data_IF_147186616231
#
_entry.id   IF_147186616231
#
_cell.length_a   1.000
_cell.length_b   1.000
_cell.length_c   1.000
_cell.angle_alpha   90.00
_cell.angle_beta   90.00
_cell.angle_gamma   90.00
#
_symmetry.space_group_name_H-M   'P 1'
#
loop_
_entity.id
_entity.type
_entity.pdbx_description
1 polymer ?
#
# COMPACT_ATOMS: atom_id res chain seq x y z
N UNK A 1 -80.12 5.38 -0.54
CA UNK A 1 -78.65 5.46 -0.36
C UNK A 1 -77.56 5.00 -1.13
N UNK A 2 -76.54 5.79 -1.32
CA UNK A 2 -75.92 5.81 -2.27
C UNK A 2 -74.31 5.57 -1.58
N UNK A 3 -73.66 4.26 -2.20
CA UNK A 3 -72.42 3.62 -2.12
C UNK A 3 -71.41 4.19 -3.21
N UNK A 4 -70.46 5.32 -2.13
CA UNK A 4 -69.35 5.68 -2.67
C UNK A 4 -68.49 4.86 -3.02
N UNK A 5 -67.90 4.21 -3.79
CA UNK A 5 -66.61 3.58 -4.77
C UNK A 5 -65.46 4.77 -4.03
N UNK A 6 -64.44 4.43 -3.35
CA UNK A 6 -63.18 4.91 -3.39
C UNK A 6 -61.89 4.23 -3.68
N UNK A 7 -61.79 4.71 -4.74
CA UNK A 7 -60.81 4.26 -6.01
C UNK A 7 -59.52 4.15 -5.00
N UNK A 8 -58.70 3.87 -4.24
CA UNK A 8 -57.09 4.20 -4.29
C UNK A 8 -56.18 3.60 -5.02
N UNK A 9 -55.70 4.77 -5.31
CA UNK A 9 -54.58 4.99 -6.74
C UNK A 9 -53.58 4.57 -5.88
N UNK A 10 -52.30 3.44 -6.28
CA UNK A 10 -50.99 3.34 -5.43
C UNK A 10 -50.11 3.88 -6.31
N UNK A 11 -49.50 4.93 -6.25
CA UNK A 11 -48.71 5.42 -6.78
C UNK A 11 -47.27 4.62 -6.15
N UNK A 12 -46.88 3.59 -7.35
CA UNK A 12 -45.41 2.92 -6.92
C UNK A 12 -44.51 4.06 -7.27
N UNK A 13 -43.87 4.40 -6.42
CA UNK A 13 -42.62 5.44 -6.59
C UNK A 13 -41.25 4.36 -6.25
N UNK A 14 -41.02 4.02 -7.85
CA UNK A 14 -39.90 3.21 -8.35
C UNK A 14 -38.77 3.93 -7.39
N UNK A 15 -38.34 3.59 -6.12
CA UNK A 15 -37.23 4.30 -5.44
C UNK A 15 -36.12 3.95 -6.29
N UNK A 16 -35.36 4.44 -7.52
CA UNK A 16 -33.93 3.83 -8.05
C UNK A 16 -32.87 4.23 -6.94
N UNK A 17 -32.38 2.89 -6.44
CA UNK A 17 -31.81 2.89 -5.69
C UNK A 17 -30.27 3.15 -6.36
N UNK A 18 -29.70 3.80 -6.42
CA UNK A 18 -27.96 3.34 -6.97
C UNK A 18 -27.51 3.09 -6.65
N UNK A 19 -27.22 1.88 -6.98
CA UNK A 19 -26.33 0.95 -6.52
C UNK A 19 -25.07 1.22 -7.14
N UNK A 20 -24.33 2.16 -6.17
CA UNK A 20 -22.95 1.86 -6.41
C UNK A 20 -22.01 1.20 -6.76
N UNK A 21 -21.14 0.90 -7.51
CA UNK A 21 -20.24 -0.24 -8.25
C UNK A 21 -19.27 -0.66 -6.67
N UNK A 22 -19.30 -1.84 -6.04
CA UNK A 22 -17.96 -1.80 -5.04
C UNK A 22 -16.46 -1.46 -5.79
N UNK A 23 -16.58 -0.65 -4.43
CA UNK A 23 -14.72 0.07 -4.76
C UNK A 23 -14.10 -0.57 -4.19
N UNK A 24 -13.16 -1.53 -5.46
CA UNK A 24 -11.98 -2.19 -5.33
C UNK A 24 -10.20 -1.68 -4.32
N UNK A 25 -10.57 -0.35 -5.07
CA UNK A 25 -10.05 0.63 -4.09
C UNK A 25 -9.01 1.88 -5.52
N UNK A 26 -7.93 1.86 -4.90
CA UNK A 26 -7.42 3.06 -5.96
C UNK A 26 -6.15 2.94 -6.61
N UNK A 27 -5.96 3.44 -7.70
CA UNK A 27 -4.84 3.03 -8.40
C UNK A 27 -3.78 4.58 -8.85
N UNK A 28 -2.38 4.76 -7.97
CA UNK A 28 -1.50 6.20 -8.58
C UNK A 28 -1.27 5.47 -10.48
N UNK A 29 -1.59 6.72 -11.29
CA UNK A 29 -1.22 7.19 -12.67
C UNK A 29 -0.97 8.66 -12.73
N UNK A 30 0.54 7.93 -12.95
CA UNK A 30 1.53 9.38 -12.84
C UNK A 30 1.43 10.20 -11.80
N UNK A 31 0.98 11.33 -11.84
CA UNK A 31 0.46 12.36 -10.59
C UNK A 31 -0.80 12.66 -10.60
N UNK A 32 -1.77 11.51 -10.98
CA UNK A 32 -3.19 11.43 -10.60
C UNK A 32 -3.65 9.79 -9.60
N UNK A 33 -4.98 9.79 -8.83
CA UNK A 33 -5.31 8.93 -8.29
C UNK A 33 -6.69 8.25 -9.35
N UNK A 34 -7.04 6.91 -9.20
CA UNK A 34 -7.98 6.62 -10.76
C UNK A 34 -8.54 5.65 -9.19
N UNK A 35 -10.22 6.23 -9.20
CA UNK A 35 -10.62 4.63 -8.68
C UNK A 35 -10.80 3.76 -8.96
N UNK A 36 -10.89 2.26 -8.70
CA UNK A 36 -10.68 0.89 -9.51
C UNK A 36 -12.55 0.62 -8.88
N UNK A 37 -13.49 0.43 -9.27
CA UNK A 37 -14.52 -0.18 -8.98
C UNK A 37 -14.79 -1.87 -9.44
N UNK A 38 -15.24 -2.72 -9.03
CA UNK A 38 -15.91 -4.23 -8.93
C UNK A 38 -15.00 -4.73 -7.94
N UNK A 39 -14.68 -6.10 -8.13
CA UNK A 39 -14.01 -7.10 -7.33
C UNK A 39 -12.48 -7.74 -8.13
N UNK A 40 -11.65 -8.34 -7.43
CA UNK A 40 -10.23 -8.42 -8.20
C UNK A 40 -11.13 -9.70 -9.06
N UNK A 41 -10.81 -9.42 -10.43
CA UNK A 41 -10.81 -10.18 -11.71
C UNK A 41 -12.29 -9.89 -12.10
N UNK A 42 -12.82 -8.83 -11.67
CA UNK A 42 -13.86 -8.47 -12.75
C UNK A 42 -14.23 -6.83 -12.34
N UNK A 43 -12.88 -6.50 -12.46
CA UNK A 43 -12.91 -4.57 -11.95
C UNK A 43 -12.57 -3.64 -13.11
N UNK A 44 -12.99 -2.57 -12.82
CA UNK A 44 -12.27 -1.83 -14.09
C UNK A 44 -11.51 -0.36 -13.35
N UNK A 45 -11.04 -0.15 -14.45
CA UNK A 45 -10.39 1.53 -13.92
C UNK A 45 -10.83 2.49 -14.19
N UNK A 46 -11.37 3.26 -13.97
CA UNK A 46 -11.99 4.58 -13.69
C UNK A 46 -11.75 6.19 -14.21
N UNK A 47 -12.45 6.67 -14.85
CA UNK A 47 -11.40 8.25 -14.57
C UNK A 47 -10.51 8.96 -13.62
N UNK A 48 -9.44 9.34 -13.56
CA UNK A 48 -8.70 10.39 -12.93
C UNK A 48 -9.76 10.97 -11.89
N UNK A 49 -9.28 11.18 -9.90
CA UNK A 49 -10.20 12.12 -9.56
C UNK A 49 -9.62 13.26 -9.52
N UNK A 50 -10.58 14.43 -9.76
CA UNK A 50 -10.33 15.34 -10.19
C UNK A 50 -9.81 16.60 -8.80
N UNK A 51 -8.36 16.30 -8.78
CA UNK A 51 -8.12 17.17 -7.12
C UNK A 51 -7.54 18.57 -7.74
N UNK A 52 -7.98 18.99 -8.49
CA UNK A 52 -7.63 20.44 -8.99
C UNK A 52 -5.58 21.10 -8.79
N UNK A 53 -5.20 19.89 -8.80
CA UNK A 53 -3.98 19.56 -8.76
C UNK A 53 -3.05 18.35 -8.89
N UNK A 54 -2.05 18.14 -9.28
CA UNK A 54 -0.88 16.98 -9.69
C UNK A 54 -0.01 16.38 -8.92
N UNK A 55 0.01 15.31 -8.35
CA UNK A 55 0.75 14.65 -7.21
C UNK A 55 2.28 14.45 -7.60
N UNK A 56 3.34 14.46 -6.68
CA UNK A 56 4.72 14.17 -7.05
C UNK A 56 5.23 12.46 -6.42
N UNK A 57 4.51 12.35 -5.10
CA UNK A 57 4.20 11.32 -4.53
C UNK A 57 2.63 11.11 -4.22
N UNK A 58 2.20 9.37 -4.63
CA UNK A 58 1.57 8.62 -3.80
C UNK A 58 1.29 7.59 -3.70
N UNK A 59 0.68 7.69 -2.08
CA UNK A 59 0.25 6.17 -1.74
C UNK A 59 -0.57 5.81 -0.64
N UNK A 60 -1.42 4.70 -1.24
CA UNK A 60 -2.50 4.32 -1.56
C UNK A 60 -2.57 3.37 0.16
N UNK A 61 -3.37 4.00 1.02
CA UNK A 61 -3.75 2.87 2.22
C UNK A 61 -3.90 1.42 1.82
N UNK A 62 -3.57 0.35 2.39
CA UNK A 62 -3.62 -0.70 1.98
C UNK A 62 -5.12 -1.15 2.40
N UNK A 63 -5.72 -0.42 3.54
CA UNK A 63 -7.46 -0.73 3.29
C UNK A 63 -8.31 -0.13 1.71
N UNK A 64 -7.60 0.85 1.20
CA UNK A 64 -8.41 1.31 0.16
C UNK A 64 -9.30 2.58 0.35
N UNK A 65 -8.98 3.15 2.12
CA UNK A 65 -9.95 4.33 2.45
C UNK A 65 -9.30 5.77 2.44
N UNK A 66 -8.13 5.81 2.18
CA UNK A 66 -7.33 7.24 1.68
C UNK A 66 -6.38 6.94 0.93
N UNK A 67 -5.58 8.18 0.74
CA UNK A 67 -4.39 8.03 -0.36
C UNK A 67 -3.67 9.09 0.23
N UNK A 68 -2.64 9.23 0.52
CA UNK A 68 -1.16 10.24 0.68
C UNK A 68 -0.74 10.88 -0.35
N UNK A 69 -0.77 12.08 -0.46
CA UNK A 69 0.63 12.03 -1.98
C UNK A 69 1.53 13.61 -1.13
N UNK A 70 1.99 13.94 -2.17
CA UNK A 70 2.45 15.50 -1.87
C UNK A 70 2.61 16.04 -3.26
N UNK A 71 1.74 17.11 -3.08
CA UNK A 71 1.30 17.84 -4.46
C UNK A 71 2.51 18.67 -4.98
N UNK A 72 2.51 18.58 -6.53
CA UNK A 72 3.58 18.80 -6.88
C UNK A 72 4.03 20.34 -7.32
N UNK A 73 3.14 21.30 -6.73
CA UNK A 73 3.34 22.72 -7.16
C UNK A 73 4.33 23.38 -5.88
N UNK A 74 3.26 22.60 -4.88
CA UNK A 74 3.92 23.03 -3.35
C UNK A 74 5.03 22.24 -2.57
N UNK A 75 4.57 20.81 -3.13
CA UNK A 75 5.58 19.71 -2.18
C UNK A 75 4.67 19.25 -0.71
N UNK A 76 3.51 19.88 -0.61
CA UNK A 76 2.35 19.96 0.45
C UNK A 76 2.18 18.69 0.29
N UNK A 77 2.82 18.19 1.69
CA UNK A 77 1.68 16.43 2.27
C UNK A 77 0.33 16.82 1.94
N UNK A 78 -0.19 15.51 1.68
CA UNK A 78 -1.61 15.91 1.44
C UNK A 78 -2.13 14.47 1.92
N UNK A 79 -3.49 14.33 2.81
CA UNK A 79 -4.46 13.22 2.94
C UNK A 79 -5.47 13.53 2.49
N UNK A 80 -5.76 12.83 0.76
CA UNK A 80 -6.76 12.66 -0.06
C UNK A 80 -7.94 11.52 0.70
N UNK A 81 -9.09 11.93 0.97
CA UNK A 81 -10.26 11.21 1.07
C UNK A 81 -10.59 10.70 0.16
N UNK A 82 -11.42 10.08 -0.56
CA UNK A 82 -11.87 10.34 -1.66
C UNK A 82 -13.42 10.17 -1.81
N UNK A 83 -13.86 11.32 -2.45
CA UNK A 83 -15.74 11.81 -1.88
C UNK A 83 -15.39 13.05 -0.84
N UNK A 84 -14.50 13.23 -0.17
CA UNK A 84 -14.11 14.24 1.05
C UNK A 84 -13.02 15.72 0.49
N UNK A 85 -12.71 15.15 -0.43
CA UNK A 85 -11.06 16.08 -0.73
C UNK A 85 -9.94 15.57 -0.47
N UNK A 86 -9.49 16.72 -0.45
CA UNK A 86 -7.71 16.85 -0.29
C UNK A 86 -7.63 17.80 1.21
N UNK A 87 -7.04 17.32 2.33
CA UNK A 87 -6.66 17.89 3.07
C UNK A 87 -5.01 18.06 3.33
N UNK A 88 -4.66 19.33 3.90
CA UNK A 88 -3.22 18.86 4.56
C UNK A 88 -2.85 18.38 5.60
N UNK A 89 -1.80 17.82 5.61
CA UNK A 89 -0.99 16.99 6.76
C UNK A 89 -0.26 18.01 7.73
N UNK A 90 -1.26 18.61 8.25
CA UNK A 90 -0.17 20.01 9.16
C UNK A 90 0.98 19.68 9.96
N UNK A 91 2.18 20.34 9.74
CA UNK A 91 3.40 19.65 10.28
C UNK A 91 4.07 18.74 9.51
N UNK A 92 3.73 18.15 8.90
CA UNK A 92 4.76 17.58 7.65
C UNK A 92 5.21 18.63 6.91
N UNK A 93 6.70 18.10 6.93
CA UNK A 93 7.42 18.85 5.81
C UNK A 93 6.80 18.89 4.21
N UNK A 94 7.41 19.77 3.63
CA UNK A 94 6.92 19.93 1.94
C UNK A 94 8.42 19.04 1.49
N UNK A 95 7.95 18.77 0.07
CA UNK A 95 8.75 18.24 -0.85
C UNK A 95 9.39 16.69 -0.41
N UNK A 96 8.75 15.46 0.41
CA UNK A 96 9.09 14.01 0.48
C UNK A 96 9.11 13.56 -0.74
N UNK A 97 10.50 12.77 -0.62
CA UNK A 97 10.95 11.78 -1.69
C UNK A 97 10.09 10.62 -2.02
N UNK A 98 10.26 10.01 -1.14
CA UNK A 98 9.24 8.75 -0.86
C UNK A 98 7.99 8.96 0.70
N UNK A 99 7.32 8.17 0.18
CA UNK A 99 6.15 7.91 1.17
C UNK A 99 5.86 6.36 0.94
N UNK A 100 5.76 5.58 2.17
CA UNK A 100 5.55 4.92 2.69
C UNK A 100 4.82 3.84 3.84
N UNK A 101 3.61 3.29 3.81
CA UNK A 101 2.87 2.87 4.13
C UNK A 101 2.80 2.25 5.52
N UNK A 102 2.30 1.73 5.90
CA UNK A 102 2.37 0.92 7.42
C UNK A 102 1.32 -0.09 6.98
N UNK A 103 1.34 -1.34 6.83
CA UNK A 103 0.74 -2.78 6.44
C UNK A 103 -0.95 -2.68 6.22
N UNK A 104 -1.30 -1.84 7.67
CA UNK A 104 -2.65 -1.65 7.85
C UNK A 104 -3.41 -0.09 7.33
N UNK A 105 -2.39 0.65 7.19
CA UNK A 105 -2.11 2.62 6.60
C UNK A 105 -3.12 3.40 8.37
N UNK A 106 -2.28 2.87 9.43
CA UNK A 106 -2.44 3.19 10.56
C UNK A 106 -1.23 4.45 10.70
N UNK A 107 -0.40 4.12 10.25
CA UNK A 107 0.73 5.50 10.05
C UNK A 107 1.40 5.26 8.50
N UNK A 108 2.44 6.23 8.42
CA UNK A 108 3.07 6.40 7.16
C UNK A 108 4.63 7.26 7.82
N UNK A 109 5.63 6.90 6.74
CA UNK A 109 6.43 7.25 7.13
C UNK A 109 7.33 8.00 5.50
N UNK A 110 7.68 9.56 6.29
CA UNK A 110 8.08 10.32 4.55
C UNK A 110 9.29 10.90 5.00
N UNK A 111 10.27 10.42 3.47
CA UNK A 111 11.66 10.47 3.66
C UNK A 111 11.90 11.73 3.22
N UNK A 112 12.74 12.62 3.57
CA UNK A 112 13.38 13.66 2.78
C UNK A 112 14.92 13.65 2.39
N UNK A 113 14.85 13.25 1.37
CA UNK A 113 16.36 12.66 0.57
C UNK A 113 17.96 13.88 1.09
N UNK A 114 17.48 15.08 0.40
CA UNK A 114 17.98 15.96 0.84
C UNK A 114 18.47 16.43 2.28
N UNK A 115 17.47 16.31 3.62
CA UNK A 115 18.23 16.51 4.56
C UNK A 115 18.36 14.72 5.42
N UNK A 116 17.86 14.07 4.96
CA UNK A 116 18.28 12.72 5.51
C UNK A 116 17.67 12.41 6.68
N UNK A 117 16.53 13.24 7.00
CA UNK A 117 15.41 13.05 8.09
C UNK A 117 14.34 12.27 7.34
N UNK A 118 13.40 11.91 8.40
CA UNK A 118 12.14 10.86 8.44
C UNK A 118 11.53 11.10 9.37
N UNK A 119 10.12 11.51 8.35
CA UNK A 119 8.53 11.72 9.62
C UNK A 119 7.91 10.47 9.61
N UNK A 120 7.65 10.46 10.68
CA UNK A 120 7.06 9.38 11.09
C UNK A 120 5.08 10.01 11.51
N UNK A 121 4.53 9.96 10.41
CA UNK A 121 3.38 10.24 10.76
C UNK A 121 2.30 8.78 11.10
N UNK A 122 1.44 8.51 12.89
CA UNK A 122 0.58 7.82 13.23
C UNK A 122 -0.53 8.46 13.22
N UNK A 123 -1.81 7.54 13.65
CA UNK A 123 -2.92 7.66 13.39
C UNK A 123 -3.80 8.17 12.39
N UNK A 124 -3.25 7.59 11.67
CA UNK A 124 -4.09 8.20 9.99
C UNK A 124 -5.39 6.42 9.89
N UNK A 125 -6.34 7.54 9.14
CA UNK A 125 -6.33 8.76 8.34
C UNK A 125 -7.04 9.79 9.45
N UNK A 126 -7.18 8.92 11.00
CA UNK A 126 -8.01 9.74 11.91
C UNK A 126 -7.25 11.20 12.39
N UNK A 127 -6.28 11.31 13.85
CA UNK A 127 -5.84 12.33 14.45
C UNK A 127 -4.64 12.13 14.38
N UNK A 128 -3.84 12.41 13.32
CA UNK A 128 -2.14 12.32 12.87
C UNK A 128 -1.13 13.04 13.84
N UNK A 129 -0.54 11.97 14.42
CA UNK A 129 0.44 12.70 15.46
C UNK A 129 1.94 12.81 14.57
N UNK A 130 2.79 13.43 14.96
CA UNK A 130 4.29 13.50 13.97
C UNK A 130 4.94 13.16 14.71
N UNK A 131 6.02 12.04 14.10
CA UNK A 131 7.44 12.21 15.24
C UNK A 131 8.72 11.77 13.74
N UNK A 132 9.79 12.78 14.10
CA UNK A 132 10.95 12.85 13.33
C UNK A 132 11.96 11.78 13.97
N UNK A 133 12.62 11.46 13.12
CA UNK A 133 14.07 10.93 13.03
C UNK A 133 14.98 10.97 12.24
N UNK A 134 16.42 11.29 12.96
CA UNK A 134 17.35 12.34 12.22
C UNK A 134 17.87 10.58 11.88
N UNK A 135 18.15 10.61 10.26
CA UNK A 135 19.07 9.24 9.64
C UNK A 135 20.21 10.10 9.06
N UNK A 136 20.22 11.26 9.07
CA UNK A 136 21.28 12.15 8.31
C UNK A 136 23.01 11.81 8.22
N UNK A 137 22.96 10.61 9.24
CA UNK A 137 24.34 10.08 9.69
C UNK A 137 24.54 8.78 8.51
N UNK A 138 23.21 8.34 7.95
CA UNK A 138 23.44 7.09 7.05
C UNK A 138 23.37 8.01 5.35
N UNK A 139 23.54 7.01 4.09
CA UNK A 139 22.88 7.31 3.18
C UNK A 139 21.86 7.13 2.74
N UNK A 140 21.16 7.17 1.87
CA UNK A 140 19.95 6.78 1.09
C UNK A 140 19.71 5.55 1.54
N UNK A 141 18.74 4.95 2.32
CA UNK A 141 17.80 3.92 2.40
C UNK A 141 17.23 3.72 1.03
N UNK A 142 18.22 1.73 0.62
CA UNK A 142 17.37 0.90 -0.33
C UNK A 142 15.79 0.91 -0.36
N UNK A 143 15.56 0.51 1.28
CA UNK A 143 13.83 0.28 2.07
C UNK A 143 13.66 0.78 3.19
N UNK A 144 12.40 1.21 3.55
CA UNK A 144 11.45 1.25 4.58
C UNK A 144 10.46 1.13 4.52
N UNK A 145 10.34 0.68 6.06
CA UNK A 145 9.02 0.06 6.46
C UNK A 145 8.56 0.85 7.99
N UNK A 146 7.11 1.08 8.12
CA UNK A 146 6.95 1.79 9.52
C UNK A 146 5.66 0.80 10.04
N UNK A 147 5.63 0.47 10.95
CA UNK A 147 4.66 -0.09 12.44
C UNK A 147 3.55 0.28 12.07
N UNK A 148 2.56 -0.26 12.16
CA UNK A 148 0.88 0.35 12.47
C UNK A 148 0.73 1.42 13.49
N UNK A 149 1.49 1.42 14.22
CA UNK A 149 1.31 2.24 15.19
C UNK A 149 2.23 3.66 15.23
N UNK A 150 3.22 3.36 14.45
CA UNK A 150 4.14 4.42 14.13
C UNK A 150 5.35 4.20 14.66
N UNK A 151 4.84 3.44 16.32
CA UNK A 151 6.64 3.88 16.75
C UNK A 151 7.44 2.97 16.31
N UNK A 152 7.60 2.25 15.64
CA UNK A 152 8.69 1.72 15.00
C UNK A 152 9.38 2.54 12.96
N UNK A 153 10.34 2.39 12.98
CA UNK A 153 10.29 2.57 11.76
C UNK A 153 11.95 1.38 11.71
N UNK A 154 12.03 0.92 10.37
CA UNK A 154 12.91 -0.27 9.89
C UNK A 154 13.57 0.20 8.83
N UNK A 155 14.89 0.13 8.67
CA UNK A 155 14.92 0.47 6.83
C UNK A 155 16.30 -0.45 6.43
N UNK A 156 16.92 -0.37 5.16
CA UNK A 156 17.94 -1.35 4.76
C UNK A 156 19.02 -0.29 3.74
N UNK A 157 19.82 0.18 4.59
CA UNK A 157 20.92 0.58 4.13
C UNK A 157 22.02 -0.18 3.11
N UNK A 158 23.06 0.65 2.80
CA UNK A 158 24.17 -0.31 2.27
C UNK A 158 24.91 -0.71 2.85
N UNK A 159 25.18 -0.55 4.20
CA UNK A 159 25.69 -0.34 5.34
C UNK A 159 25.11 -1.38 6.21
N UNK A 160 24.03 -1.91 6.36
CA UNK A 160 23.49 -2.41 7.04
C UNK A 160 21.80 -2.22 6.90
N UNK A 161 20.78 -3.00 8.33
CA UNK A 161 19.91 -3.08 8.50
C UNK A 161 19.24 -2.32 9.97
N UNK A 162 18.60 -0.76 9.98
CA UNK A 162 18.47 -0.10 11.22
C UNK A 162 17.28 -0.27 11.64
N UNK A 163 16.94 -0.31 12.79
CA UNK A 163 15.47 0.48 13.32
C UNK A 163 15.37 1.27 13.91
N UNK A 164 14.55 2.00 13.97
CA UNK A 164 14.24 3.05 15.31
C UNK A 164 13.43 3.12 15.81
N UNK A 165 13.36 3.25 17.32
CA UNK A 165 12.69 2.98 18.16
C UNK A 165 11.57 4.15 18.98
N UNK A 166 10.89 3.98 19.65
CA UNK A 166 9.70 4.95 20.10
C UNK A 166 10.72 6.08 21.24
N UNK A 167 11.91 5.91 21.89
CA UNK A 167 12.65 6.43 22.70
C UNK A 167 14.09 6.59 21.91
N UNK A 168 13.81 7.26 20.98
CA UNK A 168 15.16 7.87 19.85
C UNK A 168 16.08 6.46 19.97
N UNK A 169 15.97 5.44 20.22
CA UNK A 169 17.45 4.03 20.04
C UNK A 169 16.81 4.09 18.92
N UNK A 170 18.50 3.92 18.18
CA UNK A 170 18.95 2.95 16.56
C UNK A 170 19.68 1.88 17.26
N UNK A 171 18.43 1.05 16.53
CA UNK A 171 19.33 -0.32 17.03
C UNK A 171 20.19 -1.29 14.99
N UNK A 172 21.22 -1.44 14.93
CA UNK A 172 21.43 -1.89 13.80
C UNK A 172 20.87 -3.80 13.74
N UNK A 173 20.22 -4.43 13.02
CA UNK A 173 19.65 -5.70 13.27
C UNK A 173 21.63 -6.37 12.35
N UNK A 174 21.25 -7.75 13.53
CA UNK A 174 22.09 -8.33 12.71
C UNK A 174 21.91 -9.36 11.91
N UNK A 175 21.56 -9.49 10.80
CA UNK A 175 21.18 -9.96 10.01
C UNK A 175 21.98 -10.01 8.91
N UNK A 176 21.77 -10.98 7.26
CA UNK A 176 22.19 -10.88 6.39
C UNK A 176 22.87 -9.69 5.28
N UNK A 177 23.48 -9.47 4.57
CA UNK A 177 23.97 -8.20 4.31
C UNK A 177 22.92 -8.58 2.85
N UNK A 178 22.23 -7.05 1.81
CA UNK A 178 21.89 -7.60 0.54
C UNK A 178 20.14 -7.23 1.21
N UNK A 179 19.90 -6.56 2.13
CA UNK A 179 18.18 -6.93 2.69
C UNK A 179 17.79 -5.79 1.41
N UNK A 180 17.25 -5.84 0.48
CA UNK A 180 16.56 -5.25 -0.98
C UNK A 180 15.08 -4.70 -0.32
N UNK A 181 14.32 -5.58 0.46
CA UNK A 181 12.88 -4.92 0.60
C UNK A 181 12.45 -5.58 2.34
N UNK A 182 11.64 -4.72 3.19
CA UNK A 182 11.20 -4.85 4.04
C UNK A 182 9.62 -4.87 4.52
N UNK A 183 9.22 -5.21 5.41
CA UNK A 183 7.89 -5.01 6.06
C UNK A 183 7.46 -5.31 7.36
N UNK A 184 6.64 -4.60 7.72
CA UNK A 184 6.40 -4.91 9.21
C UNK A 184 5.19 -5.91 9.34
N UNK A 185 4.77 -6.97 10.09
CA UNK A 185 3.63 -7.80 10.51
C UNK A 185 2.86 -6.56 10.81
N UNK A 186 1.35 -6.83 10.72
CA UNK A 186 0.12 -6.42 10.61
C UNK A 186 0.07 -6.16 12.60
N UNK A 187 -0.39 -5.28 13.19
CA UNK A 187 0.23 -5.04 14.56
C UNK A 187 1.00 -5.46 15.61
N UNK A 188 1.92 -5.97 14.16
CA UNK A 188 3.43 -6.41 15.38
C UNK A 188 5.09 -5.58 15.20
N UNK A 189 5.67 -5.50 15.91
CA UNK A 189 6.55 -4.84 16.06
C UNK A 189 7.45 -6.20 15.30
N UNK A 190 7.49 -6.77 14.65
CA UNK A 190 8.05 -7.84 14.04
C UNK A 190 8.17 -7.38 12.48
N UNK A 191 9.41 -7.37 11.88
CA UNK A 191 9.99 -8.04 10.44
C UNK A 191 9.98 -8.53 9.82
N UNK A 192 9.46 -8.78 8.25
CA UNK A 192 10.27 -9.81 7.57
C UNK A 192 11.03 -9.11 6.78
N UNK A 193 11.65 -9.55 6.06
CA UNK A 193 12.85 -9.12 5.33
C UNK A 193 13.24 -9.81 4.06
N UNK A 194 13.32 -9.26 2.72
CA UNK A 194 14.25 -10.25 1.69
C UNK A 194 15.19 -9.52 1.25
N UNK A 195 16.19 -10.57 1.11
CA UNK A 195 17.62 -10.59 0.16
C UNK A 195 17.88 -11.59 -0.80
N UNK A 196 18.43 -11.32 -1.83
CA UNK A 196 18.25 -11.79 -3.36
C UNK A 196 18.27 -13.25 -3.45
N UNK A 197 18.34 -13.53 -2.28
CA UNK A 197 18.08 -15.10 -2.02
C UNK A 197 17.22 -15.85 -0.74
N UNK A 198 16.87 -14.93 -0.24
CA UNK A 198 16.34 -15.63 1.21
C UNK A 198 15.27 -14.65 1.99
N UNK A 199 14.56 -15.09 2.66
CA UNK A 199 13.14 -14.68 3.12
C UNK A 199 13.60 -14.90 5.28
N UNK A 200 13.82 -13.50 5.80
CA UNK A 200 13.69 -13.98 6.84
C UNK A 200 12.97 -13.10 7.89
N UNK A 201 12.18 -13.67 8.59
CA UNK A 201 11.31 -12.89 9.92
C UNK A 201 12.54 -12.67 11.17
N UNK A 202 11.81 -11.54 12.08
CA UNK A 202 12.82 -11.17 12.92
C UNK A 202 11.70 -10.88 13.75
N UNK A 203 11.54 -11.40 15.22
CA UNK A 203 10.84 -11.11 16.10
C UNK A 203 11.84 -10.39 17.30
N UNK A 204 10.70 -9.50 18.23
CA UNK A 204 11.96 -8.29 19.22
C UNK A 204 13.05 -8.12 18.82
N UNK A 205 12.47 -6.92 17.69
CA UNK A 205 13.45 -5.76 17.29
C UNK A 205 13.84 -4.78 17.84
N UNK A 206 12.97 -4.77 19.13
CA UNK A 206 13.80 -3.61 20.22
C UNK A 206 14.06 -3.91 21.54
N UNK A 207 14.53 -5.17 21.62
CA UNK A 207 15.18 -5.98 22.28
C UNK A 207 16.67 -6.86 21.97
N UNK A 208 16.37 -8.44 22.47
CA UNK A 208 17.23 -9.18 21.68
C UNK A 208 16.37 -10.14 20.00
N UNK A 209 16.64 -9.07 19.00
CA UNK A 209 16.31 -9.46 17.88
C UNK A 209 16.93 -10.95 17.20
N UNK A 210 15.37 -11.64 17.13
CA UNK A 210 15.47 -12.71 16.61
C UNK A 210 15.16 -13.49 15.28
N UNK A 211 16.77 -13.32 14.64
CA UNK A 211 15.84 -13.92 13.13
C UNK A 211 16.16 -15.41 12.88
N UNK A 212 14.75 -15.54 11.79
CA UNK A 212 14.40 -17.22 11.63
C UNK A 212 14.45 -16.93 9.87
N UNK A 213 15.11 -17.61 9.57
CA UNK A 213 14.94 -18.00 8.27
C UNK A 213 13.92 -18.65 7.48
N UNK A 214 12.95 -18.12 6.59
CA UNK A 214 11.37 -18.82 6.89
C UNK A 214 12.23 -19.48 5.29
N UNK A 215 12.80 -18.79 4.36
CA UNK A 215 12.70 -19.30 2.35
C UNK A 215 14.55 -19.04 2.38
N UNK A 216 14.84 -20.01 1.59
CA UNK A 216 16.69 -20.26 1.45
C UNK A 216 16.62 -20.69 -0.21
N UNK A 217 17.02 -19.92 -1.17
CA UNK A 217 17.17 -19.93 -2.34
C UNK A 217 18.65 -19.47 -3.08
N UNK A 218 19.57 -19.97 -2.02
CA UNK A 218 20.71 -19.71 -2.52
C UNK A 218 21.07 -20.21 -4.24
N UNK A 219 20.42 -20.91 -5.14
CA UNK A 219 21.12 -21.40 -6.31
C UNK A 219 20.17 -20.45 -7.30
N UNK A 220 18.99 -19.98 -7.10
CA UNK A 220 18.25 -19.17 -7.93
C UNK A 220 17.72 -17.25 -7.11
N UNK A 221 18.18 -16.52 -7.23
CA UNK A 221 18.04 -15.57 -6.66
C UNK A 221 16.44 -14.81 -7.14
N UNK A 222 15.95 -14.43 -5.90
CA UNK A 222 14.76 -13.96 -6.43
C UNK A 222 14.47 -12.52 -7.00
N UNK A 223 15.45 -12.01 -6.38
CA UNK A 223 15.87 -10.46 -6.97
C UNK A 223 14.44 -9.62 -6.67
N UNK A 224 14.36 -9.31 -4.95
CA UNK A 224 13.03 -8.88 -4.81
C UNK A 224 12.68 -7.17 -4.75
N UNK A 225 11.82 -6.92 -5.32
CA UNK A 225 11.18 -5.15 -5.32
C UNK A 225 10.16 -4.98 -4.68
N UNK A 226 9.63 -5.89 -4.02
CA UNK A 226 8.43 -5.83 -2.64
C UNK A 226 8.41 -7.04 -2.09
N UNK A 227 8.26 -6.87 -1.03
CA UNK A 227 7.74 -7.96 0.26
C UNK A 227 6.60 -7.29 1.06
N UNK A 228 5.48 -8.23 1.23
CA UNK A 228 4.01 -8.10 2.01
C UNK A 228 3.50 -9.12 2.99
N UNK A 229 2.94 -8.51 3.56
CA UNK A 229 2.17 -9.85 4.65
C UNK A 229 0.60 -9.67 3.65
N UNK A 230 -0.65 -10.59 3.84
CA UNK A 230 -1.34 -11.04 3.80
C UNK A 230 -1.84 -10.62 5.34
N UNK A 231 -3.53 -9.47 5.34
CA UNK A 231 -3.69 -8.71 6.20
C UNK A 231 -4.06 -9.78 7.62
N UNK A 232 -3.96 -11.04 7.74
CA UNK A 232 -4.22 -11.77 8.55
C UNK A 232 -2.84 -12.00 9.16
N UNK A 233 -1.78 -11.52 8.98
CA UNK A 233 -0.48 -12.30 8.72
C UNK A 233 0.07 -13.62 8.60
N UNK A 234 -0.89 -14.19 7.76
CA UNK A 234 -1.27 -15.92 7.54
C UNK A 234 -0.09 -16.36 6.24
N UNK A 235 0.19 -15.03 5.02
CA UNK A 235 0.88 -15.26 3.97
C UNK A 235 2.09 -13.99 4.23
N UNK A 236 3.51 -14.23 3.65
CA UNK A 236 4.35 -13.65 3.38
C UNK A 236 4.73 -13.90 1.73
N UNK A 237 4.31 -12.58 1.01
CA UNK A 237 4.53 -12.61 -0.75
C UNK A 237 5.78 -11.93 -0.63
N UNK A 238 6.41 -12.12 -1.49
CA UNK A 238 7.68 -11.28 -2.21
C UNK A 238 7.44 -11.15 -4.08
N UNK A 239 7.72 -10.64 -4.56
CA UNK A 239 7.92 -10.18 -5.73
C UNK A 239 8.75 -10.12 -6.03
N UNK A 240 9.42 -10.83 -7.66
CA UNK A 240 10.58 -10.68 -8.13
C UNK A 240 10.76 -9.49 -9.07
N UNK A 241 11.65 -8.98 -8.91
CA UNK A 241 11.93 -8.32 -10.68
C UNK A 241 11.26 -8.64 -11.79
N UNK A 242 11.92 -9.89 -12.14
CA UNK A 242 11.75 -10.97 -13.12
C UNK A 242 10.37 -11.29 -13.16
N UNK A 243 9.02 -11.17 -12.40
CA UNK A 243 7.83 -11.71 -12.59
C UNK A 243 7.49 -12.51 -11.40
N UNK A 244 8.84 -13.59 -10.85
CA UNK A 244 8.33 -14.33 -9.92
C UNK A 244 7.80 -14.09 -8.92
N UNK A 245 6.39 -14.29 -8.41
CA UNK A 245 6.31 -14.55 -7.40
C UNK A 245 6.12 -15.63 -6.27
N UNK A 246 6.76 -15.26 -4.71
CA UNK A 246 6.93 -16.25 -3.76
C UNK A 246 5.80 -16.05 -2.98
N UNK A 247 4.69 -16.69 -2.25
CA UNK A 247 3.80 -17.02 -1.38
C UNK A 247 4.43 -17.64 -0.32
N UNK A 248 4.49 -17.59 0.88
CA UNK A 248 4.93 -18.60 2.11
C UNK A 248 3.41 -18.48 3.31
N UNK A 249 3.23 -19.80 3.27
CA UNK A 249 2.18 -19.37 4.25
C UNK A 249 3.02 -19.82 5.67
N UNK A 250 2.46 -18.99 6.83
CA UNK A 250 3.25 -19.43 8.09
C UNK A 250 2.77 -20.04 8.54
N UNK A 251 2.03 -20.67 8.44
CA UNK A 251 0.57 -21.88 9.55
C UNK A 251 1.97 -23.30 9.57
N UNK A 252 2.14 -23.45 7.92
CA UNK A 252 2.37 -24.66 7.54
C UNK A 252 3.88 -24.44 6.95
N UNK A 253 4.33 -23.62 6.85
CA UNK A 253 5.83 -23.04 6.77
C UNK A 253 5.95 -23.87 4.52
N UNK A 254 5.07 -24.13 4.16
CA UNK A 254 4.91 -24.04 2.62
C UNK A 254 4.93 -23.05 1.84
N UNK A 255 5.95 -23.04 0.92
CA UNK A 255 6.11 -21.95 -0.27
C UNK A 255 5.40 -22.50 -1.18
N UNK A 256 4.77 -21.61 -1.87
CA UNK A 256 4.95 -21.54 -3.91
C UNK A 256 5.27 -20.74 -4.64
N UNK A 257 5.39 -20.43 -5.75
CA UNK A 257 5.74 -19.82 -6.61
C UNK A 257 4.58 -19.47 -7.74
N UNK A 258 4.69 -18.41 -8.23
CA UNK A 258 3.47 -18.50 -9.41
C UNK A 258 4.61 -16.88 -10.05
N UNK A 259 4.14 -17.38 -11.83
CA UNK A 259 5.34 -16.14 -12.63
C UNK A 259 3.85 -15.38 -12.75
N UNK A 260 3.84 -14.49 -12.44
CA UNK A 260 2.89 -13.29 -12.70
C UNK A 260 2.75 -12.60 -14.43
N UNK A 261 3.59 -13.18 -15.51
CA UNK A 261 3.95 -12.72 -16.73
C UNK A 261 4.34 -11.00 -16.86
N UNK A 262 4.88 -10.50 -16.13
CA UNK A 262 5.12 -9.18 -15.53
C UNK A 262 6.36 -8.81 -14.83
N UNK A 263 6.54 -7.44 -14.69
CA UNK A 263 7.53 -6.76 -14.17
C UNK A 263 7.07 -5.88 -13.07
N UNK A 264 6.75 -6.50 -11.79
CA UNK A 264 6.38 -5.46 -10.42
C UNK A 264 6.85 -4.53 -10.27
N UNK A 265 6.01 -3.60 -9.91
CA UNK A 265 6.76 -2.43 -9.31
C UNK A 265 6.88 -2.66 -7.96
N UNK A 266 6.38 -3.54 -7.10
CA UNK A 266 6.32 -3.74 -5.73
C UNK A 266 4.87 -4.46 -5.41
N UNK A 267 4.61 -4.52 -3.67
CA UNK A 267 3.51 -4.98 -3.22
C UNK A 267 3.00 -4.33 -2.70
N UNK A 268 1.81 -3.85 -3.20
CA UNK A 268 0.54 -2.81 -2.57
C UNK A 268 -0.53 -3.56 -2.38
N UNK A 269 -0.87 -3.46 -0.92
CA UNK A 269 -2.10 -4.09 -0.37
C UNK A 269 -3.10 -3.54 -1.42
N UNK A 270 -4.29 -4.49 -1.39
CA UNK A 270 -5.57 -4.57 -1.96
C UNK A 270 -6.54 -4.35 -0.49
N UNK A 271 -6.35 -5.17 0.44
CA UNK A 271 -6.62 -5.44 1.61
C UNK A 271 -7.03 -7.45 1.44
N UNK A 272 -6.94 -7.99 2.69
CA UNK A 272 -7.44 -9.52 2.60
C UNK A 272 -5.61 -9.91 2.55
N UNK A 273 -5.78 -10.86 0.92
CA UNK A 273 -4.65 -11.23 0.61
C UNK A 273 -4.18 -10.99 -0.76
N UNK A 274 -4.95 -9.60 -1.17
CA UNK A 274 -4.61 -8.82 -2.55
C UNK A 274 -3.39 -8.06 -2.76
N UNK A 275 -2.76 -7.71 -3.92
CA UNK A 275 -1.82 -6.62 -3.51
C UNK A 275 -1.60 -6.60 -5.06
N UNK A 276 -2.03 -5.63 -5.24
CA UNK A 276 -1.29 -4.86 -6.62
C UNK A 276 0.06 -5.02 -6.74
N UNK A 277 0.18 -5.41 -8.37
CA UNK A 277 2.08 -5.85 -8.86
C UNK A 277 2.10 -4.28 -9.63
N UNK A 278 1.77 -4.03 -10.57
CA UNK A 278 2.08 -2.87 -11.28
C UNK A 278 0.98 -1.27 -10.96
N UNK A 279 1.70 -0.18 -11.73
CA UNK A 279 0.71 0.75 -12.56
C UNK A 279 0.14 0.52 -13.68
N UNK A 280 -0.74 1.18 -14.80
CA UNK A 280 -1.61 0.93 -15.50
C UNK A 280 -0.42 0.92 -16.76
N UNK A 281 -0.27 -0.28 -17.28
CA UNK A 281 0.57 -0.84 -18.24
C UNK A 281 -0.33 -1.28 -19.74
N UNK A 282 -0.34 -0.85 -20.60
CA UNK A 282 -1.39 -1.39 -22.01
C UNK A 282 -3.04 -0.85 -21.55
N UNK A 283 -3.27 0.03 -20.96
CA UNK A 283 -4.53 -0.36 -20.38
C UNK A 283 -5.04 -0.64 -19.35
N UNK A 284 -4.26 -1.62 -18.74
CA UNK A 284 -4.40 -2.56 -17.28
C UNK A 284 -3.23 -2.71 -16.27
N UNK A 285 -3.88 -2.44 -15.12
CA UNK A 285 -2.70 -3.11 -13.75
C UNK A 285 -3.39 -4.53 -13.50
N UNK A 286 -2.00 -5.22 -13.02
CA UNK A 286 -2.22 -6.78 -12.32
C UNK A 286 -1.75 -6.65 -10.93
N UNK A 287 -2.89 -7.85 -10.47
CA UNK A 287 -2.70 -7.92 -9.09
C UNK A 287 -2.59 -9.57 -8.66
N UNK A 288 -2.54 -9.88 -7.51
CA UNK A 288 -1.92 -11.04 -7.32
C UNK A 288 -3.04 -11.30 -5.56
N UNK A 289 -3.31 -12.06 -5.69
CA UNK A 289 -4.33 -12.90 -4.91
C UNK A 289 -3.27 -14.44 -4.25
N UNK A 290 -3.06 -14.15 -3.05
CA UNK A 290 -2.20 -14.75 -2.72
C UNK A 290 -2.81 -15.98 -1.55
N UNK A 291 -3.42 -15.58 -1.52
CA UNK A 291 -4.97 -16.93 -0.99
C UNK A 291 -5.03 -18.00 -2.06
N UNK A 292 -5.05 -17.91 -3.64
CA UNK A 292 -5.66 -18.16 -4.30
C UNK A 292 -4.40 -18.47 -5.17
N UNK A 293 -3.26 -18.26 -5.17
CA UNK A 293 -2.26 -18.18 -5.61
C UNK A 293 -2.85 -17.85 -7.25
N UNK A 294 -3.00 -16.52 -7.57
CA UNK A 294 -3.98 -16.25 -8.96
C UNK A 294 -3.39 -15.00 -9.07
N UNK A 295 -2.93 -14.90 -10.28
CA UNK A 295 -2.84 -13.22 -11.22
C UNK A 295 -3.85 -13.34 -11.73
N UNK A 296 -4.18 -12.10 -11.22
CA UNK A 296 -5.20 -11.32 -12.36
C UNK A 296 -5.11 -10.01 -12.61
N UNK A 297 -5.84 -9.25 -13.75
CA UNK A 297 -5.66 -7.80 -14.35
C UNK A 297 -7.07 -7.24 -14.11
N UNK A 298 -6.91 -6.27 -14.12
CA UNK A 298 -7.95 -5.16 -14.20
C UNK A 298 -7.59 -3.99 -15.31
N UNK A 299 -8.31 -3.77 -16.61
CA UNK A 299 -8.84 -2.80 -17.63
C UNK A 299 -8.79 -1.22 -17.09
N UNK A 300 -8.63 -0.96 -17.80
CA UNK A 300 -9.08 0.76 -17.99
C UNK A 300 -10.62 0.49 -18.55
N UNK A 301 -11.38 1.44 -17.93
CA UNK A 301 -12.70 1.02 -18.13
C UNK A 301 -12.98 1.67 -19.78
N UNK A 302 -13.81 1.50 -20.29
CA UNK A 302 -13.78 1.68 -22.16
C UNK A 302 -14.67 2.92 -21.86
N UNK A 303 -14.42 4.17 -22.59
CA UNK A 303 -15.12 5.24 -22.27
C UNK A 303 -16.69 4.81 -22.80
N UNK A 304 -17.34 4.96 -21.79
CA UNK A 304 -18.53 4.67 -21.84
C UNK A 304 -19.05 5.93 -23.26
N UNK A 305 -19.88 5.39 -24.14
CA UNK A 305 -20.60 6.28 -25.09
C UNK A 305 -21.68 6.95 -24.16
N UNK A 306 -20.95 8.14 -24.09
CA UNK A 306 -22.09 9.36 -24.03
C UNK A 306 -22.34 10.18 -22.35
N UNK A 307 -21.26 9.98 -21.88
CA UNK A 307 -21.39 11.34 -20.50
C UNK A 307 -21.27 12.83 -21.02
N UNK A 308 -21.88 13.07 -21.69
CA UNK A 308 -22.36 14.81 -22.25
C UNK A 308 -22.30 15.38 -20.32
N UNK A 309 -21.88 16.61 -19.84
CA UNK A 309 -22.63 17.44 -19.56
C UNK A 309 -23.33 16.83 -17.99
N UNK A 310 -22.91 16.77 -16.66
CA UNK A 310 -23.33 16.49 -16.06
C UNK A 310 -23.10 17.11 -14.47
N UNK A 311 -22.91 18.74 -14.84
CA UNK A 311 -22.96 19.59 -13.31
C UNK A 311 -23.58 18.94 -12.07
N UNK A 312 -23.36 18.96 -10.68
CA UNK A 312 -23.36 19.29 -9.48
C UNK A 312 -22.15 19.93 -8.87
#
# INVERSE_FOLDING_TARGET
MIRSLIVILFACCAAWGQINAPLLGYLPDGGRIRPVYGIAGASAVSGAIDLGRELTQIAVSPRQDYVLGAAADTGEALLIRPGLGATNLDGVAAGADRIVMSPRGGAAAFWFSATGHIQIVAGLPGSPSIREIDASFLPNPAALAVSDDGQWLAGAWPDGTYTFGPDAQVNRLQVDSGVVSLAFFHQRPDLVLATPTRVISIADIGGQANPNVLYDNSDQPLNPVGIALSFDNRLIVVAGRAGLLLAIDLNTGASATVDCGCAPEGLFGLGGSAFRLTGLNNGAFKLFDAAAGAVLFSPLAADAPGQAGGQL
#
